data_IF_041295749718
#
_entry.id   IF_041295749718
#
_cell.length_a   1.000
_cell.length_b   1.000
_cell.length_c   1.000
_cell.angle_alpha   90.00
_cell.angle_beta   90.00
_cell.angle_gamma   90.00
#
_symmetry.space_group_name_H-M   'P 1'
#
loop_
_entity.id
_entity.type
_entity.pdbx_description
1 polymer ?
#
# COMPACT_ATOMS: atom_id res chain seq x y z
N UNK A 1 -7.24 5.22 -18.71
CA UNK A 1 -5.48 5.36 -18.67
C UNK A 1 -4.85 5.28 -17.33
N UNK A 2 -3.99 4.60 -17.39
CA UNK A 2 -2.97 4.16 -16.46
C UNK A 2 -1.65 5.52 -16.71
N UNK A 3 -0.85 6.09 -15.67
CA UNK A 3 -0.10 7.26 -15.61
C UNK A 3 1.09 6.74 -16.32
N UNK A 4 1.63 5.34 -16.31
CA UNK A 4 2.13 5.27 -17.73
C UNK A 4 2.44 5.48 -18.87
N UNK A 5 0.99 5.07 -19.61
CA UNK A 5 0.49 5.49 -20.62
C UNK A 5 0.84 7.08 -21.39
N UNK A 6 1.19 8.21 -19.86
CA UNK A 6 1.01 9.83 -20.28
C UNK A 6 2.94 9.93 -21.30
N UNK A 7 3.57 8.90 -20.88
CA UNK A 7 5.01 8.97 -20.93
C UNK A 7 5.25 8.00 -21.35
N UNK A 8 6.65 8.32 -22.48
CA UNK A 8 7.41 7.57 -23.21
C UNK A 8 8.28 6.85 -22.79
N UNK A 9 8.85 5.30 -22.89
CA UNK A 9 9.55 4.96 -22.12
C UNK A 9 10.90 5.07 -21.17
N UNK A 10 11.51 6.05 -22.34
CA UNK A 10 12.72 6.64 -21.42
C UNK A 10 12.58 8.07 -20.80
N UNK A 11 11.21 8.89 -21.06
CA UNK A 11 10.80 10.06 -20.02
C UNK A 11 11.59 10.25 -18.94
N UNK A 12 11.83 10.76 -18.52
CA UNK A 12 12.36 11.25 -17.08
C UNK A 12 11.53 12.11 -16.32
N UNK A 13 10.61 12.95 -16.86
CA UNK A 13 9.25 13.26 -16.40
C UNK A 13 8.33 11.96 -15.54
N UNK A 14 8.33 11.20 -16.63
CA UNK A 14 7.71 9.85 -16.11
C UNK A 14 7.90 9.36 -14.03
N UNK A 15 9.02 9.76 -13.98
CA UNK A 15 9.62 9.41 -12.59
C UNK A 15 9.37 10.38 -11.56
N UNK A 16 8.91 11.76 -12.08
CA UNK A 16 8.68 12.70 -11.38
C UNK A 16 7.24 12.69 -11.00
N UNK A 17 6.59 12.41 -12.12
CA UNK A 17 4.90 12.65 -12.03
C UNK A 17 4.62 11.28 -11.42
N UNK A 18 5.21 9.87 -11.08
CA UNK A 18 4.84 9.06 -10.30
C UNK A 18 4.86 9.03 -9.07
N UNK A 19 6.54 9.87 -8.63
CA UNK A 19 6.61 10.63 -7.27
C UNK A 19 5.48 11.90 -6.90
N UNK A 20 5.17 12.50 -7.67
CA UNK A 20 4.13 13.54 -7.13
C UNK A 20 2.95 12.88 -6.71
N UNK A 21 2.29 11.85 -7.74
CA UNK A 21 1.28 10.78 -7.57
C UNK A 21 1.18 10.42 -6.21
N UNK A 22 2.13 9.76 -5.87
CA UNK A 22 2.24 9.34 -4.45
C UNK A 22 2.53 9.75 -3.54
N UNK A 23 2.84 11.20 -3.36
CA UNK A 23 3.08 12.09 -2.63
C UNK A 23 1.55 12.59 -1.79
N UNK A 24 0.74 13.09 -3.59
CA UNK A 24 -0.15 12.93 -3.42
C UNK A 24 -1.34 12.00 -2.39
N UNK A 25 -1.08 10.79 -3.01
CA UNK A 25 -1.89 10.06 -2.35
C UNK A 25 -1.67 9.77 -0.61
N UNK A 26 -0.42 9.93 -0.83
CA UNK A 26 -0.29 9.98 0.95
C UNK A 26 -0.58 11.07 1.61
N UNK A 27 -0.70 12.34 0.71
CA UNK A 27 -1.22 13.87 2.34
C UNK A 27 -3.17 13.49 1.77
N UNK A 28 -3.97 13.11 0.61
CA UNK A 28 -5.05 12.41 1.17
C UNK A 28 -5.20 11.54 2.08
N UNK A 29 -4.72 10.81 2.27
CA UNK A 29 -4.10 9.96 3.49
C UNK A 29 -4.18 10.61 5.13
N UNK A 30 -3.50 11.71 4.67
CA UNK A 30 -3.34 12.09 6.23
C UNK A 30 -4.89 13.01 6.41
N UNK A 31 -4.91 13.96 5.19
CA UNK A 31 -6.25 14.10 5.52
C UNK A 31 -7.67 13.72 5.28
N UNK A 32 -7.73 12.21 5.42
CA UNK A 32 -8.83 11.47 5.64
C UNK A 32 -8.53 10.61 6.85
N UNK A 33 -7.30 10.54 7.29
CA UNK A 33 -7.42 9.60 8.83
C UNK A 33 -7.89 10.98 9.57
N UNK A 34 -7.31 12.11 9.19
CA UNK A 34 -7.47 13.10 10.30
C UNK A 34 -9.00 13.77 10.27
N UNK A 35 -10.08 13.71 9.30
CA UNK A 35 -10.92 14.03 9.15
C UNK A 35 -12.15 12.72 9.94
N UNK A 36 -11.36 11.39 9.54
CA UNK A 36 -12.13 10.39 9.82
C UNK A 36 -12.12 10.58 11.85
N UNK A 37 -10.75 10.80 12.04
CA UNK A 37 -10.82 10.72 13.52
C UNK A 37 -11.47 11.82 14.21
N UNK A 38 -11.56 13.45 13.72
CA UNK A 38 -12.84 14.01 13.97
C UNK A 38 -14.00 13.63 14.14
N UNK A 39 -14.70 12.64 12.92
CA UNK A 39 -16.17 11.99 12.75
C UNK A 39 -16.38 11.09 13.52
N UNK A 40 -15.29 10.29 14.18
CA UNK A 40 -14.93 9.48 14.84
C UNK A 40 -15.30 9.85 16.49
N UNK A 41 -14.73 11.01 17.11
CA UNK A 41 -14.57 11.65 18.46
C UNK A 41 -16.08 12.09 18.75
N UNK A 42 -17.08 11.92 17.80
CA UNK A 42 -18.48 12.28 17.70
C UNK A 42 -19.53 11.29 17.80
N UNK A 43 -18.84 9.98 17.45
CA UNK A 43 -19.56 8.80 17.23
C UNK A 43 -20.61 8.61 16.41
N UNK A 44 -20.00 9.73 14.84
CA UNK A 44 -21.07 9.53 14.47
C UNK A 44 -20.66 9.06 12.95
N UNK A 45 -20.53 7.69 12.47
CA UNK A 45 -20.03 7.04 11.84
C UNK A 45 -20.71 6.87 10.58
N UNK A 46 -22.23 7.05 10.82
CA UNK A 46 -22.84 7.06 9.45
C UNK A 46 -22.37 8.14 8.51
N UNK A 47 -22.04 9.55 9.30
CA UNK A 47 -21.75 10.64 8.72
C UNK A 47 -20.17 10.28 7.92
N UNK A 48 -19.33 9.70 8.63
CA UNK A 48 -18.20 9.05 7.94
C UNK A 48 -18.19 8.33 6.56
N UNK A 49 -19.59 7.24 6.78
CA UNK A 49 -19.65 6.28 5.22
C UNK A 49 -20.12 7.74 4.24
N UNK A 50 -21.01 8.31 4.95
CA UNK A 50 -21.81 9.32 3.75
C UNK A 50 -20.70 10.69 3.19
N UNK A 51 -19.75 10.87 3.97
CA UNK A 51 -18.47 11.90 3.53
C UNK A 51 -17.18 11.02 2.42
N UNK A 52 -17.33 9.71 3.14
CA UNK A 52 -16.70 9.21 1.87
C UNK A 52 -17.32 8.89 0.56
N UNK A 53 -18.36 8.33 0.99
CA UNK A 53 -19.08 8.55 -0.22
C UNK A 53 -19.78 9.84 -1.47
N UNK A 54 -19.64 11.36 -0.37
CA UNK A 54 -19.01 12.00 -1.12
C UNK A 54 -17.87 12.53 -1.98
N UNK A 55 -16.63 12.41 -1.07
CA UNK A 55 -15.81 12.00 -2.03
C UNK A 55 -15.64 11.33 -3.28
N UNK A 56 -15.99 10.15 -2.90
CA UNK A 56 -15.52 9.37 -4.24
C UNK A 56 -16.59 9.68 -5.47
N UNK A 57 -17.91 10.58 -5.08
CA UNK A 57 -18.55 11.06 -5.93
C UNK A 57 -18.31 12.07 -6.82
N UNK A 58 -17.52 12.90 -6.11
CA UNK A 58 -16.72 14.08 -6.23
C UNK A 58 -15.36 13.82 -7.40
N UNK A 59 -14.98 12.79 -6.85
CA UNK A 59 -13.56 11.80 -7.78
C UNK A 59 -14.00 11.41 -8.87
N UNK A 60 -15.23 11.03 -9.13
CA UNK A 60 -16.22 10.43 -10.79
C UNK A 60 -16.34 11.61 -10.90
N UNK A 61 -16.86 12.86 -10.44
CA UNK A 61 -17.42 14.10 -11.23
C UNK A 61 -15.98 14.38 -11.54
N UNK A 62 -15.15 14.62 -11.09
CA UNK A 62 -13.94 15.58 -11.47
C UNK A 62 -13.20 14.88 -12.71
N UNK A 63 -12.94 13.09 -12.71
CA UNK A 63 -12.32 12.69 -13.72
C UNK A 63 -12.74 12.47 -14.96
N UNK A 64 -14.94 12.20 -14.46
CA UNK A 64 -15.63 12.45 -16.12
C UNK A 64 -15.13 13.90 -16.83
N UNK A 65 -15.10 14.70 -15.60
CA UNK A 65 -14.94 16.31 -16.31
C UNK A 65 -13.47 16.12 -17.11
N UNK A 66 -12.62 15.36 -16.41
CA UNK A 66 -11.21 15.92 -17.16
C UNK A 66 -10.79 14.38 -18.06
N UNK A 67 -11.53 13.32 -18.69
CA UNK A 67 -12.17 12.17 -19.33
C UNK A 67 -11.41 12.50 -20.71
N UNK A 68 -11.19 13.57 -21.20
CA UNK A 68 -10.67 13.58 -22.48
C UNK A 68 -8.83 13.88 -22.29
N UNK A 69 -8.60 14.35 -21.15
CA UNK A 69 -7.44 14.19 -20.85
C UNK A 69 -6.95 12.69 -20.81
N UNK A 70 -7.39 11.92 -19.81
CA UNK A 70 -6.73 10.60 -19.45
C UNK A 70 -7.59 9.27 -19.77
N UNK A 71 -7.98 9.74 -21.25
CA UNK A 71 -8.50 8.65 -22.33
C UNK A 71 -7.10 7.47 -22.33
N UNK A 72 -7.93 6.58 -22.82
CA UNK A 72 -6.73 5.44 -22.71
C UNK A 72 -6.11 5.37 -24.07
N UNK A 73 -4.91 4.85 -24.16
CA UNK A 73 -4.21 5.13 -24.89
C UNK A 73 -3.93 3.59 -25.04
N UNK A 74 -4.26 2.71 -26.56
CA UNK A 74 -3.45 1.33 -27.08
C UNK A 74 -3.70 0.16 -26.23
N UNK A 75 -4.44 0.40 -25.24
CA UNK A 75 -4.58 -0.93 -24.64
C UNK A 75 -5.81 -2.23 -25.56
N UNK A 76 -5.46 -3.49 -25.03
CA UNK A 76 -6.15 -4.47 -25.95
C UNK A 76 -7.87 -3.74 -25.19
N UNK A 77 -8.11 -2.92 -24.13
CA UNK A 77 -9.27 -2.53 -23.63
C UNK A 77 -9.78 -1.67 -24.47
N UNK A 78 -9.48 -0.98 -24.64
CA UNK A 78 -9.42 0.63 -25.64
C UNK A 78 -9.93 0.22 -27.50
N UNK A 79 -8.79 -0.91 -27.72
CA UNK A 79 -8.90 -0.90 -29.10
C UNK A 79 -9.72 -2.05 -29.77
N UNK A 80 -10.31 -2.90 -28.62
CA UNK A 80 -11.04 -4.10 -29.33
C UNK A 80 -12.20 -4.89 -28.19
N UNK A 81 -12.36 -4.36 -26.83
CA UNK A 81 -13.27 -4.23 -26.34
C UNK A 81 -14.12 -3.40 -26.05
N UNK A 82 -13.81 -2.33 -25.84
CA UNK A 82 -14.21 -1.21 -26.25
C UNK A 82 -15.55 -0.94 -27.04
N UNK A 83 -14.88 -1.51 -28.20
CA UNK A 83 -15.53 -1.59 -29.12
C UNK A 83 -16.94 -2.36 -29.37
N UNK A 84 -16.55 -3.61 -28.87
CA UNK A 84 -17.69 -4.89 -28.28
C UNK A 84 -19.15 -4.55 -27.76
N UNK A 85 -20.00 -4.71 -28.50
CA UNK A 85 -21.73 -4.75 -27.86
C UNK A 85 -21.40 -5.79 -26.35
N UNK A 86 -20.37 -6.70 -26.63
CA UNK A 86 -20.18 -7.68 -25.41
C UNK A 86 -19.96 -6.56 -23.72
N UNK A 87 -19.97 -5.53 -24.26
CA UNK A 87 -19.04 -4.43 -23.06
C UNK A 87 -20.25 -4.66 -22.23
N UNK A 88 -21.52 -4.11 -22.48
CA UNK A 88 -22.83 -3.50 -21.72
C UNK A 88 -23.24 -5.13 -21.01
N UNK A 89 -22.75 -5.84 -21.04
CA UNK A 89 -23.26 -7.63 -20.49
C UNK A 89 -21.83 -7.92 -19.95
N UNK A 90 -20.71 -7.80 -19.81
CA UNK A 90 -19.57 -8.30 -19.31
C UNK A 90 -19.02 -7.19 -18.46
N UNK A 91 -18.98 -5.82 -18.79
CA UNK A 91 -18.70 -5.66 -17.72
C UNK A 91 -19.25 -5.36 -16.67
N UNK A 92 -20.84 -4.46 -16.28
CA UNK A 92 -21.70 -5.07 -15.45
C UNK A 92 -21.53 -6.42 -14.87
N UNK A 93 -21.31 -7.57 -15.17
CA UNK A 93 -21.24 -8.84 -14.66
C UNK A 93 -20.32 -9.31 -13.91
N UNK A 94 -19.01 -8.47 -14.41
CA UNK A 94 -18.01 -8.80 -13.50
C UNK A 94 -17.98 -7.95 -12.41
N UNK A 95 -18.58 -6.42 -12.47
CA UNK A 95 -18.80 -5.99 -11.30
C UNK A 95 -19.84 -6.34 -10.30
N UNK A 96 -21.02 -7.18 -10.73
CA UNK A 96 -21.56 -7.81 -10.23
C UNK A 96 -21.44 -8.50 -9.44
N UNK A 97 -20.54 -9.89 -9.92
CA UNK A 97 -19.99 -10.90 -9.37
C UNK A 97 -18.80 -10.67 -8.56
N UNK A 98 -18.27 -9.37 -8.34
CA UNK A 98 -16.77 -9.01 -7.92
C UNK A 98 -17.78 -8.64 -6.03
N UNK A 99 -19.04 -7.87 -6.50
CA UNK A 99 -20.05 -7.49 -5.68
C UNK A 99 -20.32 -8.61 -4.36
N UNK A 100 -20.60 -9.27 -5.33
CA UNK A 100 -21.57 -10.46 -4.35
C UNK A 100 -20.23 -11.35 -3.71
N UNK A 101 -18.79 -11.31 -4.54
CA UNK A 101 -17.89 -11.87 -4.09
C UNK A 101 -17.31 -11.21 -2.73
N UNK A 102 -17.19 -9.86 -2.89
CA UNK A 102 -17.08 -9.00 -1.53
C UNK A 102 -17.95 -9.10 -0.36
N UNK A 103 -19.52 -9.47 -0.76
CA UNK A 103 -20.37 -9.68 0.76
C UNK A 103 -20.14 -10.77 0.91
N UNK A 104 -19.61 -11.91 0.11
CA UNK A 104 -19.37 -13.53 0.75
C UNK A 104 -18.11 -13.45 1.55
N UNK A 105 -16.93 -12.66 1.42
CA UNK A 105 -15.99 -12.69 2.05
C UNK A 105 -16.18 -11.83 3.15
N UNK A 106 -16.91 -10.81 3.36
CA UNK A 106 -17.13 -9.69 4.63
C UNK A 106 -17.95 -10.79 5.75
N UNK A 107 -18.62 -11.96 5.28
CA UNK A 107 -19.62 -12.73 5.95
C UNK A 107 -18.82 -14.04 6.72
N UNK A 108 -17.43 -14.47 5.84
CA UNK A 108 -16.92 -15.22 6.01
C UNK A 108 -15.18 -14.85 5.94
N UNK A 109 -15.20 -13.82 6.82
CA UNK A 109 -13.44 -13.60 7.06
C UNK A 109 -12.41 -14.82 6.94
N UNK A 110 -12.91 -15.64 7.98
CA UNK A 110 -11.70 -17.14 8.08
C UNK A 110 -11.85 -17.22 6.46
N UNK A 111 -12.64 -17.43 5.80
CA UNK A 111 -12.49 -17.95 3.72
C UNK A 111 -11.48 -16.70 3.36
N UNK A 112 -11.94 -16.10 3.61
CA UNK A 112 -10.97 -15.00 2.78
C UNK A 112 -9.48 -15.24 3.38
N UNK A 113 -9.13 -15.16 4.36
CA UNK A 113 -7.68 -15.23 5.39
C UNK A 113 -7.10 -17.05 4.35
N UNK A 114 -7.92 -17.64 4.56
CA UNK A 114 -7.74 -19.20 4.27
C UNK A 114 -6.97 -19.39 2.46
N UNK A 115 -8.00 -18.26 1.91
CA UNK A 115 -8.06 -17.92 0.24
C UNK A 115 -7.04 -17.07 0.13
N UNK A 116 -6.38 -16.41 0.94
CA UNK A 116 -4.93 -15.58 0.87
C UNK A 116 -3.56 -16.87 0.83
N UNK A 117 -3.53 -17.52 1.90
CA UNK A 117 -2.95 -18.27 1.91
C UNK A 117 -2.61 -19.47 1.24
N UNK A 118 -3.89 -19.97 0.78
CA UNK A 118 -3.76 -21.04 -0.33
C UNK A 118 -3.23 -20.67 -1.51
N UNK A 119 -3.34 -19.25 -1.65
CA UNK A 119 -2.76 -18.66 -3.04
C UNK A 119 -1.71 -18.33 -3.04
N UNK A 120 -1.26 -18.30 -1.98
CA UNK A 120 0.41 -17.84 -1.54
C UNK A 120 1.46 -19.31 -2.03
N UNK A 121 0.51 -20.50 -1.24
CA UNK A 121 1.31 -21.55 -1.57
C UNK A 121 1.12 -22.20 -2.94
N UNK A 122 0.12 -22.07 -3.51
CA UNK A 122 -0.05 -22.39 -5.03
C UNK A 122 0.87 -22.14 -5.77
N UNK A 123 0.87 -20.21 -5.67
CA UNK A 123 2.38 -19.46 -6.48
C UNK A 123 3.77 -20.07 -5.82
N UNK A 124 3.95 -19.81 -4.58
CA UNK A 124 5.18 -20.64 -3.92
C UNK A 124 5.68 -22.07 -4.75
N UNK A 125 4.47 -22.88 -4.70
CA UNK A 125 4.98 -24.30 -5.37
C UNK A 125 5.00 -24.04 -6.61
N UNK A 126 4.18 -23.05 -7.40
CA UNK A 126 4.50 -22.96 -8.73
C UNK A 126 6.36 -22.56 -9.09
N UNK A 127 6.51 -21.32 -8.60
CA UNK A 127 7.87 -21.10 -8.65
C UNK A 127 8.90 -21.92 -8.10
N UNK A 128 8.50 -22.79 -7.42
CA UNK A 128 9.38 -23.67 -6.84
C UNK A 128 9.63 -24.77 -8.04
N UNK A 129 8.73 -25.02 -8.63
CA UNK A 129 8.45 -26.01 -9.89
C UNK A 129 9.59 -25.35 -10.77
N UNK A 130 9.20 -24.19 -11.59
CA UNK A 130 9.78 -23.76 -12.48
C UNK A 130 11.80 -23.58 -12.09
N UNK A 131 11.62 -23.04 -10.33
CA UNK A 131 12.93 -23.21 -10.26
C UNK A 131 13.92 -24.27 -10.47
N UNK A 132 13.35 -25.31 -10.59
CA UNK A 132 13.66 -26.68 -10.71
C UNK A 132 13.96 -27.19 -11.90
N UNK A 133 12.89 -26.95 -13.00
CA UNK A 133 12.82 -26.79 -14.38
C UNK A 133 14.57 -26.06 -14.99
N UNK A 134 14.58 -25.03 -14.55
CA UNK A 134 15.74 -24.08 -15.13
C UNK A 134 17.07 -24.04 -14.72
N UNK A 135 18.04 -23.31 -15.63
CA UNK A 135 19.52 -23.79 -15.45
C UNK A 135 19.99 -22.85 -13.98
N UNK A 136 20.79 -23.30 -13.51
CA UNK A 136 21.82 -23.35 -12.27
C UNK A 136 21.87 -21.38 -12.16
N UNK A 137 21.82 -20.64 -12.98
CA UNK A 137 21.96 -19.16 -12.53
C UNK A 137 20.35 -18.42 -12.87
N UNK A 138 19.28 -18.88 -13.57
CA UNK A 138 18.09 -18.88 -13.22
C UNK A 138 17.24 -19.01 -12.13
N UNK A 139 17.64 -20.49 -11.90
CA UNK A 139 17.20 -20.65 -10.54
C UNK A 139 17.62 -20.02 -9.47
N UNK A 140 18.95 -19.42 -8.78
CA UNK A 140 19.50 -18.64 -7.87
C UNK A 140 18.48 -18.05 -8.13
N UNK A 141 18.18 -16.90 -9.05
CA UNK A 141 17.67 -15.74 -9.23
C UNK A 141 16.14 -16.17 -8.52
N UNK A 142 15.06 -17.20 -8.77
CA UNK A 142 13.78 -17.41 -8.94
C UNK A 142 13.91 -17.39 -7.08
N UNK A 143 15.08 -18.27 -6.36
CA UNK A 143 15.19 -18.61 -5.09
C UNK A 143 15.44 -17.57 -4.39
N UNK A 144 16.04 -16.62 -5.11
CA UNK A 144 16.34 -15.27 -4.06
C UNK A 144 15.20 -14.44 -4.27
N UNK A 145 14.08 -14.39 -5.61
CA UNK A 145 12.59 -13.63 -5.55
C UNK A 145 11.91 -14.64 -4.43
N UNK A 146 11.75 -15.92 -4.60
CA UNK A 146 11.33 -16.19 -3.61
C UNK A 146 11.16 -16.04 -2.10
N UNK A 147 12.98 -15.89 -1.60
CA UNK A 147 12.76 -15.51 -0.14
C UNK A 147 12.46 -14.11 0.33
N UNK A 148 12.32 -12.87 -0.98
CA UNK A 148 11.88 -11.32 -1.33
C UNK A 148 11.00 -11.48 -1.24
N UNK A 149 10.02 -12.79 -1.73
CA UNK A 149 8.08 -12.40 -1.59
C UNK A 149 8.10 -12.90 -0.01
N UNK A 150 8.12 -13.70 0.08
CA UNK A 150 8.19 -14.25 1.79
C UNK A 150 8.73 -13.14 2.73
N UNK A 151 9.74 -12.61 2.69
CA UNK A 151 10.08 -11.07 3.32
C UNK A 151 8.85 -10.01 3.27
N UNK A 152 8.67 -9.89 2.21
CA UNK A 152 7.77 -8.91 1.32
C UNK A 152 6.44 -9.28 1.69
N UNK A 153 6.16 -10.85 2.14
CA UNK A 153 4.62 -10.83 2.26
C UNK A 153 4.30 -10.83 4.34
N UNK A 154 5.85 -11.13 4.82
CA UNK A 154 5.52 -10.33 6.24
C UNK A 154 5.49 -9.51 6.88
N UNK A 155 6.11 -8.45 5.75
CA UNK A 155 6.36 -7.21 5.74
C UNK A 155 4.78 -6.68 5.74
N UNK A 156 4.07 -7.21 4.69
CA UNK A 156 2.68 -6.95 4.59
C UNK A 156 1.89 -7.22 5.76
N UNK A 157 2.09 -8.29 6.13
CA UNK A 157 0.68 -8.96 7.55
C UNK A 157 1.33 -8.24 8.86
N UNK A 158 2.34 -7.58 8.92
CA UNK A 158 2.68 -6.41 9.85
C UNK A 158 2.32 -5.39 9.55
N UNK A 159 2.16 -4.76 8.47
CA UNK A 159 1.46 -3.29 8.20
C UNK A 159 -0.08 -3.55 7.75
N UNK A 160 -0.59 -5.18 7.59
CA UNK A 160 -1.89 -4.87 8.14
C UNK A 160 -2.48 -4.90 9.19
N UNK A 161 -1.49 -4.92 10.58
CA UNK A 161 -1.93 -5.60 11.46
C UNK A 161 -2.19 -3.96 12.54
N UNK A 162 -1.72 -2.97 11.39
CA UNK A 162 -1.77 -1.34 12.05
C UNK A 162 -3.53 -1.05 11.94
N UNK A 163 -3.95 -1.20 10.99
CA UNK A 163 -5.20 -0.50 11.11
C UNK A 163 -6.43 -1.71 11.93
N UNK A 164 -5.77 -2.48 12.80
CA UNK A 164 -6.52 -3.50 13.20
C UNK A 164 -6.20 -3.63 14.90
N UNK A 165 -4.73 -4.15 14.78
CA UNK A 165 -4.41 -4.71 16.08
C UNK A 165 -4.00 -3.14 17.00
N UNK A 166 -3.26 -2.30 16.23
CA UNK A 166 -2.50 -1.37 17.12
C UNK A 166 -3.35 -0.02 16.98
N UNK A 167 -4.79 0.15 16.02
CA UNK A 167 -6.25 0.64 16.32
C UNK A 167 -6.75 0.30 17.58
N UNK A 168 -6.87 -1.33 18.01
CA UNK A 168 -7.28 -1.37 19.18
C UNK A 168 -6.59 -1.66 19.91
N UNK A 169 -5.00 -1.43 20.27
CA UNK A 169 -4.30 -1.18 21.26
C UNK A 169 -4.28 0.40 21.86
N UNK A 170 -4.18 1.34 20.72
CA UNK A 170 -4.49 2.49 21.45
C UNK A 170 -6.38 3.11 21.96
N UNK A 171 -6.84 2.10 21.41
CA UNK A 171 -7.89 2.74 22.01
C UNK A 171 -8.37 1.75 23.51
N UNK A 172 -7.70 0.71 24.04
CA UNK A 172 -8.01 0.06 24.92
C UNK A 172 -6.93 0.66 26.22
N UNK A 173 -5.61 0.95 25.43
CA UNK A 173 -4.64 0.27 26.29
C UNK A 173 -3.71 1.54 26.65
N UNK A 174 -4.00 3.37 25.51
CA UNK A 174 -3.25 4.25 25.77
C UNK A 174 -4.20 5.19 26.17
N UNK A 175 -3.80 6.64 26.82
CA UNK A 175 -4.09 7.69 26.91
C UNK A 175 -4.59 8.59 25.93
N UNK A 176 -5.54 8.60 25.41
CA UNK A 176 -6.43 9.00 24.38
C UNK A 176 -6.02 10.63 23.96
N UNK A 177 -5.16 11.20 24.75
CA UNK A 177 -4.95 13.08 24.75
C UNK A 177 -3.41 12.80 24.52
N UNK A 178 -2.58 13.40 23.01
CA UNK A 178 -1.13 13.95 23.11
C UNK A 178 -1.56 15.53 22.73
N UNK A 179 -0.67 16.00 23.50
CA UNK A 179 -1.11 17.64 24.29
C UNK A 179 -1.92 18.21 24.27
N UNK A 180 -2.65 17.58 25.27
CA UNK A 180 -4.32 18.16 25.68
C UNK A 180 -5.35 17.51 24.44
N UNK A 181 -5.05 17.27 23.35
CA UNK A 181 -5.52 17.50 21.98
C UNK A 181 -6.18 15.63 22.44
N UNK A 182 -7.61 15.72 22.13
CA UNK A 182 -8.17 14.17 22.12
C UNK A 182 -8.06 13.43 21.28
N UNK A 183 -7.13 12.19 20.86
CA UNK A 183 -6.55 11.60 19.81
C UNK A 183 -7.57 10.56 19.59
N UNK A 184 -8.92 10.27 18.61
CA UNK A 184 -9.09 8.93 18.23
C UNK A 184 -8.30 7.97 17.42
N UNK A 185 -8.48 6.35 17.96
CA UNK A 185 -7.70 5.51 17.40
C UNK A 185 -7.58 5.47 15.97
N UNK A 186 -8.45 5.76 14.75
CA UNK A 186 -8.17 6.00 13.55
C UNK A 186 -6.99 7.29 12.89
N UNK A 187 -6.71 8.27 14.17
CA UNK A 187 -5.28 9.16 13.74
C UNK A 187 -4.00 8.46 14.07
N UNK A 188 -4.04 7.09 14.51
CA UNK A 188 -2.93 7.02 14.59
C UNK A 188 -1.95 6.57 13.31
N UNK A 189 -3.11 6.38 12.05
CA UNK A 189 -2.56 5.72 10.96
C UNK A 189 -1.80 7.27 10.03
N UNK A 190 -2.27 8.13 10.84
CA UNK A 190 -1.90 9.68 9.92
C UNK A 190 -0.64 9.41 10.05
N UNK A 191 0.40 8.82 11.40
CA UNK A 191 1.49 8.73 11.82
C UNK A 191 2.55 8.07 10.97
N UNK A 192 2.01 6.94 9.74
CA UNK A 192 2.33 6.03 8.74
C UNK A 192 2.75 7.26 7.77
N UNK A 193 1.30 8.06 7.19
CA UNK A 193 1.36 8.23 6.04
C UNK A 193 2.56 9.40 6.23
N UNK A 194 2.20 10.45 7.12
CA UNK A 194 3.24 11.58 7.45
C UNK A 194 4.68 10.62 7.70
N UNK A 195 5.21 9.68 8.10
CA UNK A 195 6.33 8.90 8.49
C UNK A 195 6.66 8.77 6.88
N UNK A 196 5.76 8.27 5.55
CA UNK A 196 6.28 7.95 4.39
C UNK A 196 6.47 9.87 3.68
N UNK A 197 6.02 10.19 3.97
CA UNK A 197 6.20 12.19 3.40
C UNK A 197 7.38 12.14 3.88
N UNK A 198 7.17 12.17 5.20
CA UNK A 198 8.60 12.80 5.58
C UNK A 198 10.50 12.20 5.65
N UNK A 199 9.96 10.71 5.92
CA UNK A 199 10.85 9.96 5.68
C UNK A 199 11.76 10.13 4.20
N UNK A 200 10.59 9.49 3.75
CA UNK A 200 10.67 9.73 2.10
C UNK A 200 11.44 10.97 1.40
N UNK A 201 11.22 12.31 1.62
CA UNK A 201 11.72 13.44 1.35
C UNK A 201 13.20 13.22 2.13
N UNK A 202 13.34 13.18 3.23
CA UNK A 202 14.58 12.99 3.84
C UNK A 202 15.67 12.14 3.51
N UNK A 203 15.13 11.07 2.75
CA UNK A 203 15.98 9.72 1.87
C UNK A 203 16.44 10.48 0.53
N UNK A 204 15.35 10.77 -0.20
CA UNK A 204 15.52 11.81 -1.40
C UNK A 204 16.78 12.87 -1.12
N UNK A 205 16.60 13.69 -0.19
CA UNK A 205 17.86 14.77 -0.18
C UNK A 205 19.20 13.90 0.00
N UNK A 206 19.46 12.92 1.37
CA UNK A 206 20.30 11.98 1.57
C UNK A 206 20.84 11.59 0.12
N UNK A 207 19.88 10.81 -0.59
CA UNK A 207 20.21 10.16 -1.86
C UNK A 207 21.47 11.31 -2.89
N UNK A 208 20.35 12.38 -3.08
CA UNK A 208 20.68 13.65 -3.82
C UNK A 208 22.06 13.29 -3.72
N UNK A 209 22.35 14.66 -2.15
CA UNK A 209 23.51 14.19 -1.38
C UNK A 209 24.81 13.43 -2.24
N UNK A 210 24.30 12.27 -1.61
CA UNK A 210 24.80 10.90 -1.77
C UNK A 210 25.49 11.16 -3.52
N UNK A 211 24.74 11.00 -4.56
CA UNK A 211 24.75 10.98 -5.71
C UNK A 211 25.65 12.15 -6.12
N UNK A 212 25.77 13.60 -5.83
CA UNK A 212 26.70 14.43 -5.99
C UNK A 212 27.92 13.57 -5.09
N UNK A 213 28.33 13.33 -4.57
CA UNK A 213 29.40 13.40 -3.90
C UNK A 213 30.23 11.74 -3.87
N UNK A 214 29.30 10.77 -5.00
CA UNK A 214 30.00 9.85 -5.57
C UNK A 214 29.99 8.39 -4.34
N UNK A 215 29.68 8.81 -3.70
CA UNK A 215 29.33 8.01 -2.47
C UNK A 215 27.68 7.26 -2.72
N UNK A 216 27.53 7.18 -3.68
CA UNK A 216 25.66 6.11 -3.92
C UNK A 216 26.15 4.52 -3.61
N UNK A 217 24.95 4.40 -2.27
CA UNK A 217 25.31 3.09 -1.52
C UNK A 217 24.62 2.34 -2.99
N UNK A 218 24.72 1.35 -2.94
CA UNK A 218 24.33 0.21 -4.00
C UNK A 218 22.60 -0.47 -3.32
N UNK A 219 21.75 -1.16 -3.73
CA UNK A 219 20.29 -1.29 -3.21
C UNK A 219 20.27 -2.27 -2.04
N UNK A 220 21.38 -3.48 -2.09
CA UNK A 220 21.41 -4.23 -1.09
C UNK A 220 21.98 -3.96 -0.04
N UNK A 221 23.21 -3.17 0.06
CA UNK A 221 23.69 -2.12 1.29
C UNK A 221 22.30 -1.08 2.08
N UNK A 222 21.40 -0.85 1.51
CA UNK A 222 19.95 -0.29 2.48
C UNK A 222 19.23 -0.84 2.69
N UNK A 223 19.07 -2.41 2.16
CA UNK A 223 18.26 -3.28 2.56
C UNK A 223 18.93 -3.71 3.93
N UNK A 224 20.38 -3.90 4.03
CA UNK A 224 20.90 -4.71 5.15
C UNK A 224 21.61 -3.98 6.07
N UNK A 225 21.48 -2.14 5.79
CA UNK A 225 21.20 -1.37 7.16
C UNK A 225 20.19 -1.03 7.66
N UNK A 226 18.79 -1.17 6.80
CA UNK A 226 17.68 -1.46 7.18
C UNK A 226 17.67 -2.51 8.47
N UNK A 227 17.70 -3.62 7.91
CA UNK A 227 17.61 -4.84 8.81
C UNK A 227 18.49 -4.57 10.05
N UNK A 228 19.89 -4.16 10.02
CA UNK A 228 20.52 -4.10 11.54
C UNK A 228 20.40 -3.22 12.38
N UNK A 229 19.33 -1.78 11.76
CA UNK A 229 18.48 -0.82 12.61
C UNK A 229 17.43 -0.98 13.23
N UNK A 230 16.73 -2.37 12.43
CA UNK A 230 15.75 -2.85 12.90
C UNK A 230 16.58 -3.85 14.42
N UNK A 231 17.50 -4.96 13.59
CA UNK A 231 18.14 -5.70 15.04
C UNK A 231 18.52 -5.24 15.79
N UNK A 232 19.54 -3.69 16.32
CA UNK A 232 19.67 -3.33 17.18
C UNK A 232 18.58 -2.54 18.30
N UNK A 233 17.56 -1.80 17.78
CA UNK A 233 16.17 -1.28 18.39
C UNK A 233 15.66 -2.50 19.23
N UNK A 234 15.89 -4.08 18.65
CA UNK A 234 15.08 -4.92 19.34
C UNK A 234 16.31 -5.51 20.62
N UNK A 235 17.09 -4.94 20.53
CA UNK A 235 18.56 -5.64 20.85
C UNK A 235 18.28 -4.83 22.55
N UNK A 236 18.52 -3.30 22.14
CA UNK A 236 18.43 -2.19 23.07
C UNK A 236 17.07 -2.48 24.39
N UNK A 237 16.26 -3.11 23.44
CA UNK A 237 14.73 -2.97 24.16
C UNK A 237 14.96 -4.17 25.27
N UNK A 238 15.62 -5.40 24.66
CA UNK A 238 15.70 -6.71 25.29
C UNK A 238 16.56 -6.30 26.55
N UNK A 239 17.81 -5.55 26.67
CA UNK A 239 18.65 -5.59 27.37
C UNK A 239 17.58 -4.54 28.68
N UNK A 240 17.01 -3.07 28.01
CA UNK A 240 16.10 -2.55 29.44
C UNK A 240 15.46 -3.36 30.35
N UNK A 241 14.88 -4.33 29.38
CA UNK A 241 13.24 -5.24 30.31
C UNK A 241 14.27 -6.59 30.89
N UNK A 242 15.74 -6.70 31.32
CA UNK A 242 16.16 -7.26 31.56
C UNK A 242 17.11 -6.87 32.92
N UNK A 243 17.05 -5.16 33.16
CA UNK A 243 17.48 -4.67 34.00
C UNK A 243 16.51 -4.05 34.55
N UNK A 244 15.36 -4.07 34.21
CA UNK A 244 14.11 -3.79 35.33
C UNK A 244 13.27 -4.83 36.03
N UNK A 245 13.95 -5.88 36.07
CA UNK A 245 13.61 -7.41 37.11
C UNK A 245 14.51 -7.17 37.98
#
# INVERSE_FOLDING_TARGET
MMLTQLFKTEDHNRRIAFSINYSCMNIGFVGSFILAGVIQSYGAYTIAFYTAAGCLALTVILHLLNFKNVEDKDTFFHNQFSKSNARFLVAPGIILVCFLFSIFLIRHAEFGSNLVICVFILVFIYLAFIALKQEPEYRERIIAFMLLSSACMIFAFVQGMQSSALENFVEFNTNKSLFGITMEPATVNTFESLGVIIFGFLLAILSKRRLKNGTTLPPDSLITRGIGLLYNSFYDDTNRNIISQ
#
